data_IF_660826580672
#
_entry.id   IF_660826580672
#
_cell.length_a   1.000
_cell.length_b   1.000
_cell.length_c   1.000
_cell.angle_alpha   90.00
_cell.angle_beta   90.00
_cell.angle_gamma   90.00
#
_symmetry.space_group_name_H-M   'P 1'
#
loop_
_entity.id
_entity.type
_entity.pdbx_description
1 polymer ?
#
# COMPACT_ATOMS: atom_id res chain seq x y z
N UNK A 1 15.50 40.89 5.60
CA UNK A 1 15.43 39.21 4.75
C UNK A 1 15.75 38.12 4.89
N UNK A 2 16.52 38.45 6.60
CA UNK A 2 17.36 37.27 6.55
C UNK A 2 16.13 35.82 7.71
N UNK A 3 15.71 37.01 8.22
CA UNK A 3 14.27 36.27 9.48
C UNK A 3 13.39 35.49 8.40
N UNK A 4 12.70 36.13 7.51
CA UNK A 4 11.75 35.05 6.52
C UNK A 4 12.38 34.19 6.50
N UNK A 5 13.62 33.89 5.57
CA UNK A 5 14.25 32.52 5.16
C UNK A 5 14.26 31.51 6.04
N UNK A 6 14.37 31.97 7.41
CA UNK A 6 14.74 31.06 8.85
C UNK A 6 12.79 30.66 9.08
N UNK A 7 11.99 30.97 8.75
CA UNK A 7 10.66 30.64 9.25
C UNK A 7 10.50 29.93 7.66
N UNK A 8 10.76 30.60 6.96
CA UNK A 8 9.98 29.33 5.44
C UNK A 8 10.98 27.99 5.96
N UNK A 9 12.20 28.03 6.47
CA UNK A 9 13.03 26.80 6.64
C UNK A 9 12.23 25.81 7.78
N UNK A 10 11.93 26.73 8.66
CA UNK A 10 10.60 26.25 10.13
C UNK A 10 9.85 25.98 9.99
N UNK A 11 8.68 26.93 8.95
CA UNK A 11 7.64 25.75 8.36
C UNK A 11 7.89 24.58 7.29
N UNK A 12 9.16 24.59 6.36
CA UNK A 12 9.85 23.16 5.81
C UNK A 12 9.85 22.24 6.84
N UNK A 13 10.62 22.40 7.84
CA UNK A 13 10.72 21.41 8.49
C UNK A 13 9.90 21.21 9.69
N UNK A 14 9.04 22.03 10.03
CA UNK A 14 7.52 21.79 10.78
C UNK A 14 6.67 20.89 10.01
N UNK A 15 6.53 20.80 8.72
CA UNK A 15 5.94 19.90 7.29
C UNK A 15 6.79 18.59 7.47
N UNK A 16 7.73 18.80 7.81
CA UNK A 16 8.71 17.39 7.82
C UNK A 16 8.37 16.68 9.69
N UNK A 17 7.68 17.66 10.09
CA UNK A 17 7.95 17.27 11.78
C UNK A 17 7.01 16.30 11.85
N UNK A 18 7.50 15.09 12.64
CA UNK A 18 6.99 13.84 12.80
C UNK A 18 6.63 13.08 11.37
N UNK A 19 7.02 12.05 11.38
CA UNK A 19 7.16 10.84 10.32
C UNK A 19 6.24 9.61 11.12
N UNK A 20 5.19 9.92 11.22
CA UNK A 20 3.83 9.27 11.82
C UNK A 20 3.62 9.01 10.37
N UNK A 21 3.97 7.43 9.71
CA UNK A 21 3.28 7.57 8.81
C UNK A 21 1.81 7.28 8.95
N UNK A 22 1.23 8.01 7.82
CA UNK A 22 -0.66 7.96 7.80
C UNK A 22 -0.68 6.51 7.96
N UNK A 23 -1.79 6.72 9.08
CA UNK A 23 -2.55 5.13 8.90
C UNK A 23 -3.10 4.63 7.98
N UNK A 24 -3.50 3.50 7.23
CA UNK A 24 -4.42 3.14 6.17
C UNK A 24 -5.50 3.06 7.06
N UNK A 25 -5.71 2.93 8.61
CA UNK A 25 -7.33 2.80 8.60
C UNK A 25 -7.98 2.32 8.09
N UNK A 26 -7.80 1.08 8.19
CA UNK A 26 -8.98 -0.06 7.60
C UNK A 26 -9.09 -1.09 8.56
N UNK A 27 -10.36 -1.12 8.86
CA UNK A 27 -10.90 -2.46 9.77
C UNK A 27 -12.01 -3.31 8.83
N UNK A 28 -11.98 -4.24 9.70
CA UNK A 28 -13.44 -5.19 8.96
C UNK A 28 -13.69 -6.19 10.32
N UNK A 29 -15.14 -6.21 10.26
CA UNK A 29 -16.09 -6.18 10.46
C UNK A 29 -16.95 -7.10 10.81
N UNK A 30 -16.50 -8.25 9.41
CA UNK A 30 -17.08 -9.70 8.85
C UNK A 30 -16.60 -10.69 9.55
N UNK A 31 -17.31 -11.61 9.71
CA UNK A 31 -16.88 -12.85 10.26
C UNK A 31 -16.04 -13.73 9.75
N UNK A 32 -14.47 -13.27 9.53
CA UNK A 32 -13.73 -14.24 8.77
C UNK A 32 -12.60 -14.13 9.77
N UNK A 33 -11.74 -15.18 9.26
CA UNK A 33 -10.20 -15.45 9.85
C UNK A 33 -9.69 -14.19 10.24
N UNK A 34 -9.99 -13.68 11.67
CA UNK A 34 -9.84 -12.05 12.43
C UNK A 34 -7.75 -12.81 12.42
N UNK A 35 -7.35 -13.36 12.48
CA UNK A 35 -5.51 -13.56 12.70
C UNK A 35 -5.20 -13.15 11.15
N UNK A 36 -5.66 -13.40 10.06
CA UNK A 36 -4.91 -13.50 8.91
C UNK A 36 -5.37 -12.11 8.26
N UNK A 37 -6.57 -11.73 8.89
CA UNK A 37 -7.15 -10.48 8.09
C UNK A 37 -6.36 -8.79 9.03
N UNK A 38 -5.51 -9.35 10.30
CA UNK A 38 -5.17 -8.42 11.41
C UNK A 38 -3.57 -8.58 10.69
N UNK A 39 -3.11 -9.86 10.23
CA UNK A 39 -2.14 -9.91 9.38
C UNK A 39 -1.93 -9.34 8.24
N UNK A 40 -3.08 -8.79 7.04
CA UNK A 40 -3.21 -8.48 5.96
C UNK A 40 -3.07 -6.93 6.07
N UNK A 41 -3.88 -6.53 7.00
CA UNK A 41 -3.98 -5.07 7.85
C UNK A 41 -2.89 -4.41 7.73
N UNK A 42 -1.38 -5.50 8.80
CA UNK A 42 -0.30 -4.91 9.50
C UNK A 42 0.37 -5.00 8.13
N UNK A 43 0.39 -5.82 7.42
CA UNK A 43 1.54 -6.25 6.38
C UNK A 43 1.15 -5.05 5.33
N UNK A 44 -0.34 -4.20 4.63
CA UNK A 44 -0.32 -3.15 4.02
C UNK A 44 -0.06 -2.19 4.72
N UNK A 45 0.13 -2.09 5.79
CA UNK A 45 0.88 -0.90 6.28
C UNK A 45 2.07 -1.00 6.39
N UNK A 46 2.95 -1.62 6.68
CA UNK A 46 4.31 -1.76 6.54
C UNK A 46 4.89 -1.40 5.39
N UNK A 47 4.06 -1.97 4.38
CA UNK A 47 4.39 -2.07 3.17
C UNK A 47 3.92 -0.09 2.40
N UNK A 48 3.29 0.15 3.48
CA UNK A 48 2.90 1.94 2.64
C UNK A 48 3.88 2.86 3.67
N UNK A 49 4.03 2.28 4.99
CA UNK A 49 5.27 2.82 5.50
C UNK A 49 6.47 2.99 4.55
N UNK A 50 6.75 1.71 4.21
CA UNK A 50 8.27 1.49 3.77
C UNK A 50 8.01 2.65 2.33
N UNK A 51 6.62 2.73 1.55
CA UNK A 51 6.74 3.04 0.56
C UNK A 51 6.71 4.82 0.38
N UNK A 52 5.86 5.35 2.03
CA UNK A 52 6.36 6.61 2.22
C UNK A 52 7.81 7.21 2.26
N UNK A 53 8.45 6.37 3.21
CA UNK A 53 9.49 6.41 3.02
C UNK A 53 10.79 6.41 1.85
N UNK A 54 10.17 5.68 1.27
CA UNK A 54 11.03 5.66 -0.41
C UNK A 54 10.66 6.86 -1.21
N UNK A 55 9.25 7.37 -1.05
CA UNK A 55 9.29 8.65 -1.92
C UNK A 55 9.70 9.92 -1.01
N UNK A 56 9.72 9.97 0.20
CA UNK A 56 10.54 10.75 0.65
C UNK A 56 12.46 11.19 0.08
N UNK A 57 12.93 10.09 0.31
CA UNK A 57 13.90 9.98 -0.26
C UNK A 57 13.99 10.21 -2.06
N UNK A 58 12.59 9.89 -2.39
CA UNK A 58 13.26 10.05 -3.98
C UNK A 58 13.05 11.18 -4.19
N UNK A 59 11.88 12.54 -3.14
CA UNK A 59 12.14 13.86 -3.48
C UNK A 59 12.93 14.75 -3.31
N UNK A 60 14.49 13.61 -3.03
CA UNK A 60 15.85 14.41 -2.85
C UNK A 60 16.39 14.09 -3.83
N UNK A 61 16.13 13.23 -4.26
CA UNK A 61 17.48 12.50 -5.54
C UNK A 61 16.34 13.15 -7.18
N UNK A 62 17.48 13.66 -8.15
CA UNK A 62 16.55 14.65 -9.19
C UNK A 62 16.73 13.50 -10.44
N UNK A 63 17.85 12.25 -10.43
CA UNK A 63 17.59 11.63 -11.74
C UNK A 63 16.50 10.78 -11.77
N UNK A 64 16.57 10.04 -10.15
CA UNK A 64 15.18 9.08 -10.17
C UNK A 64 14.08 9.66 -10.39
N UNK A 65 13.75 10.99 -10.18
CA UNK A 65 12.57 11.15 -10.20
C UNK A 65 12.03 11.26 -11.84
N UNK A 66 13.22 11.60 -12.92
CA UNK A 66 12.83 11.47 -14.18
C UNK A 66 12.52 10.06 -14.56
N UNK A 67 12.46 8.99 -13.77
CA UNK A 67 12.83 7.66 -14.58
C UNK A 67 11.05 7.51 -14.43
N UNK A 68 10.69 7.13 -15.79
CA UNK A 68 9.17 6.93 -16.01
C UNK A 68 8.89 5.55 -15.19
N UNK A 69 9.44 4.58 -15.02
CA UNK A 69 9.41 3.17 -14.55
C UNK A 69 9.29 3.77 -13.07
N UNK A 70 9.95 4.43 -12.49
CA UNK A 70 10.02 4.85 -11.09
C UNK A 70 8.44 5.62 -10.79
N UNK A 71 8.04 6.45 -11.76
CA UNK A 71 7.16 7.17 -11.38
C UNK A 71 5.52 6.44 -11.93
N UNK A 72 5.50 5.43 -12.96
CA UNK A 72 4.83 3.98 -12.85
C UNK A 72 4.44 3.25 -11.70
N UNK A 73 5.43 3.21 -11.34
CA UNK A 73 5.57 2.73 -9.63
C UNK A 73 5.38 2.88 -9.04
N UNK A 74 5.39 4.60 -8.42
CA UNK A 74 4.65 5.54 -7.17
C UNK A 74 2.88 5.45 -7.91
N UNK A 75 3.05 5.67 -9.18
CA UNK A 75 0.88 5.78 -9.68
C UNK A 75 0.68 4.37 -9.26
N UNK A 76 1.03 3.79 -9.47
CA UNK A 76 0.58 2.11 -9.56
C UNK A 76 0.31 2.01 -7.37
N UNK A 77 1.28 1.81 -6.95
CA UNK A 77 1.77 1.75 -5.62
C UNK A 77 0.26 2.79 -4.80
N UNK A 78 0.05 4.03 -5.43
CA UNK A 78 -0.50 4.98 -4.83
C UNK A 78 -1.97 4.81 -5.05
N UNK A 79 -2.24 4.22 -6.23
CA UNK A 79 -3.66 3.38 -6.69
C UNK A 79 -4.19 2.50 -5.30
N UNK A 80 -3.21 1.25 -5.51
CA UNK A 80 -3.24 0.20 -3.89
C UNK A 80 -3.60 0.61 -3.07
N UNK A 81 -3.12 1.72 -2.21
CA UNK A 81 -3.20 2.36 -1.12
C UNK A 81 -4.46 2.92 -1.15
N UNK A 82 -4.78 3.60 -2.10
CA UNK A 82 -6.15 4.37 -1.98
C UNK A 82 -6.98 3.78 -2.11
N UNK A 83 -7.05 2.17 -2.78
CA UNK A 83 -8.21 1.06 -2.24
C UNK A 83 -8.46 0.59 -1.31
N UNK A 84 -7.29 0.62 0.07
CA UNK A 84 -8.02 0.56 1.47
C UNK A 84 -7.85 1.69 2.15
N UNK A 85 -7.40 2.68 2.21
CA UNK A 85 -7.66 3.55 2.69
C UNK A 85 -8.52 3.85 3.33
N UNK A 86 -8.80 4.41 4.85
CA UNK A 86 -10.41 4.24 5.58
C UNK A 86 -11.51 3.41 4.88
N UNK A 87 -11.46 2.31 4.63
CA UNK A 87 -12.38 1.38 4.27
C UNK A 87 -12.66 0.79 5.75
N UNK A 88 -14.00 0.77 5.94
CA UNK A 88 -14.58 0.13 6.99
C UNK A 88 -15.23 -1.35 6.26
N UNK A 89 -14.94 -2.41 6.26
CA UNK A 89 -15.96 -3.25 5.65
C UNK A 89 -17.01 -4.22 6.62
N UNK A 90 -17.73 -3.95 7.18
CA UNK A 90 -19.46 -4.75 7.14
C UNK A 90 -19.79 -5.28 6.77
N UNK A 91 -19.62 -5.64 5.73
CA UNK A 91 -20.22 -6.71 4.45
C UNK A 91 -19.51 -7.01 3.51
N UNK A 92 -19.48 -8.54 3.66
CA UNK A 92 -18.63 -9.97 2.85
C UNK A 92 -18.41 -9.56 1.44
N UNK A 93 -19.45 -8.98 0.98
CA UNK A 93 -19.21 -8.50 -0.39
C UNK A 93 -18.62 -7.05 -0.82
N UNK A 94 -18.38 -5.96 0.29
CA UNK A 94 -17.37 -4.91 -0.06
C UNK A 94 -15.87 -5.60 0.56
N UNK A 95 -15.76 -6.48 1.22
CA UNK A 95 -14.45 -6.85 1.50
C UNK A 95 -13.57 -7.65 -0.43
N UNK A 96 -14.48 -8.74 -0.19
CA UNK A 96 -14.45 -8.91 -1.54
C UNK A 96 -13.81 -8.72 -2.89
N UNK A 97 -14.77 -6.91 -2.97
CA UNK A 97 -14.95 -6.24 -3.91
C UNK A 97 -13.46 -5.78 -3.48
N UNK A 98 -13.01 -4.92 -2.51
CA UNK A 98 -11.82 -4.24 -1.90
C UNK A 98 -10.78 -5.19 -2.33
N UNK A 99 -10.73 -6.62 -1.62
CA UNK A 99 -9.16 -7.60 -1.91
C UNK A 99 -9.38 -7.86 -3.07
N UNK A 100 -10.56 -7.70 -3.86
CA UNK A 100 -9.79 -8.01 -5.62
C UNK A 100 -9.09 -6.29 -6.18
N UNK A 101 -9.62 -5.47 -5.96
CA UNK A 101 -9.32 -4.12 -6.47
C UNK A 101 -7.60 -4.00 -5.86
N UNK A 102 -7.55 -4.43 -4.87
CA UNK A 102 -5.98 -4.70 -4.15
C UNK A 102 -5.04 -5.59 -4.69
N UNK A 103 -5.71 -6.84 -4.78
CA UNK A 103 -5.24 -7.77 -5.66
C UNK A 103 -4.32 -7.20 -7.27
N UNK A 104 -5.57 -6.38 -8.26
CA UNK A 104 -5.15 -5.83 -9.08
C UNK A 104 -3.98 -4.66 -8.87
N UNK A 105 -4.06 -4.01 -7.96
CA UNK A 105 -3.39 -3.00 -8.29
C UNK A 105 -2.07 -3.24 -7.41
N UNK A 106 -1.82 -3.93 -6.13
CA UNK A 106 -0.41 -4.91 -6.03
C UNK A 106 0.20 -5.16 -7.16
N UNK A 107 -0.58 -6.07 -7.74
CA UNK A 107 -0.28 -6.76 -9.19
C UNK A 107 0.56 -5.85 -9.89
N UNK A 108 -0.28 -4.49 -10.60
CA UNK A 108 0.09 -3.59 -11.51
C UNK A 108 1.56 -2.64 -11.00
N UNK A 109 1.80 -2.75 -9.08
CA UNK A 109 2.70 -2.05 -8.64
C UNK A 109 3.77 -3.15 -8.09
N UNK A 110 4.00 -3.94 -8.76
CA UNK A 110 5.13 -5.13 -8.25
C UNK A 110 5.74 -5.20 -9.85
N UNK A 111 4.45 -5.55 -10.79
CA UNK A 111 5.49 -5.55 -12.14
C UNK A 111 5.81 -3.86 -12.53
N UNK A 112 5.34 -2.91 -12.03
CA UNK A 112 6.02 -1.59 -12.36
C UNK A 112 7.34 -1.38 -11.72
N UNK A 113 7.02 -1.43 -10.31
CA UNK A 113 8.25 -1.56 -9.49
C UNK A 113 9.25 -2.62 -9.46
N UNK A 114 8.68 -3.53 -10.20
CA UNK A 114 10.46 -4.45 -10.88
C UNK A 114 11.74 -3.61 -11.82
N UNK A 115 9.97 -2.80 -13.11
CA UNK A 115 11.22 -2.05 -13.89
C UNK A 115 11.45 -0.84 -13.15
N UNK A 116 11.48 -0.18 -11.93
CA UNK A 116 11.68 0.80 -11.54
C UNK A 116 13.29 0.71 -11.01
N UNK A 117 12.69 -0.67 -10.41
CA UNK A 117 14.73 -1.91 -9.69
C UNK A 117 15.56 -1.82 -10.75
N UNK A 118 15.23 -2.65 -11.78
CA UNK A 118 16.19 -1.89 -13.32
C UNK A 118 16.54 -1.08 -13.33
N UNK A 119 15.67 -0.23 -13.41
CA UNK A 119 16.16 1.50 -13.89
C UNK A 119 17.55 2.24 -12.93
N UNK A 120 16.79 1.79 -11.68
CA UNK A 120 17.46 2.12 -10.58
C UNK A 120 18.44 1.62 -10.29
N UNK A 121 19.44 0.21 -10.76
CA UNK A 121 20.17 -0.17 -10.69
C UNK A 121 21.99 0.45 -11.74
N UNK A 122 20.95 0.45 -12.93
CA UNK A 122 21.47 1.78 -14.12
C UNK A 122 22.36 3.22 -13.25
N UNK A 123 21.69 3.86 -12.39
CA UNK A 123 21.87 5.12 -11.34
C UNK A 123 23.03 5.02 -10.49
N UNK A 124 23.48 6.17 -10.30
CA UNK A 124 24.38 6.36 -9.00
C UNK A 124 23.75 6.15 -7.76
N UNK A 125 22.53 6.21 -7.71
CA UNK A 125 21.42 6.04 -6.53
C UNK A 125 21.05 4.76 -5.67
N UNK A 126 22.38 4.06 -5.42
CA UNK A 126 22.47 2.35 -4.61
C UNK A 126 21.32 2.35 -3.55
N UNK A 127 21.34 3.68 -2.82
CA UNK A 127 20.15 3.70 -1.66
C UNK A 127 18.93 3.59 -2.15
N UNK A 128 18.37 4.35 -2.73
CA UNK A 128 16.86 4.03 -3.75
C UNK A 128 16.86 2.87 -3.85
N UNK A 129 17.90 2.17 -5.00
CA UNK A 129 17.36 0.64 -4.99
C UNK A 129 17.18 0.26 -3.89
N UNK A 130 17.93 -0.24 -3.61
CA UNK A 130 18.07 -0.93 -1.91
C UNK A 130 16.20 -0.76 -1.18
N UNK A 131 16.02 0.70 -0.99
CA UNK A 131 14.82 0.99 -0.37
C UNK A 131 13.80 0.34 -1.15
N UNK A 132 13.69 0.91 -2.30
CA UNK A 132 12.64 0.13 -3.49
C UNK A 132 12.61 -1.25 -3.17
N UNK A 133 14.17 -2.22 -3.60
CA UNK A 133 14.23 -3.86 -3.54
C UNK A 133 13.38 -3.86 -1.87
N UNK A 134 13.29 -3.38 -0.73
CA UNK A 134 12.82 -3.53 0.47
C UNK A 134 11.16 -3.11 0.50
N UNK A 135 11.21 -2.17 -0.30
CA UNK A 135 8.89 -2.01 -0.16
C UNK A 135 8.37 -3.13 -1.20
N UNK A 136 8.87 -3.18 -2.52
CA UNK A 136 9.04 -4.69 -3.32
C UNK A 136 8.90 -5.70 -2.83
N UNK A 137 9.63 -6.26 -1.45
CA UNK A 137 9.11 -7.49 -0.29
C UNK A 137 8.03 -7.24 0.11
N UNK A 138 7.96 -6.03 0.99
CA UNK A 138 6.33 -5.79 1.42
C UNK A 138 5.09 -5.84 0.54
N UNK A 139 5.66 -5.61 -0.42
CA UNK A 139 4.32 -5.52 -1.57
C UNK A 139 4.12 -6.91 -1.70
N UNK A 140 5.04 -7.91 -2.40
CA UNK A 140 4.84 -8.92 -2.36
C UNK A 140 4.13 -9.49 -1.65
N UNK A 141 4.60 -9.65 0.30
CA UNK A 141 3.87 -10.29 1.08
C UNK A 141 3.03 -9.99 1.36
N UNK A 142 2.26 -8.54 1.34
CA UNK A 142 1.07 -7.93 1.32
C UNK A 142 -0.14 -8.80 0.09
N UNK A 143 0.45 -8.98 -1.26
CA UNK A 143 -0.09 -9.34 -1.85
C UNK A 143 -0.38 -10.61 -1.67
N UNK A 144 0.48 -11.79 -1.48
CA UNK A 144 0.29 -13.00 -0.90
C UNK A 144 -0.98 -13.18 -0.32
N UNK A 145 -1.22 -12.72 0.98
CA UNK A 145 -2.06 -12.27 1.94
C UNK A 145 -3.29 -11.88 1.54
N UNK A 146 -2.97 -10.75 0.67
CA UNK A 146 -4.62 -10.41 -0.36
C UNK A 146 -5.14 -11.32 -0.77
N UNK A 147 -4.16 -12.64 -1.50
CA UNK A 147 -4.90 -13.77 -2.22
C UNK A 147 -5.41 -14.93 -1.39
N UNK A 148 -4.62 -14.98 -0.14
CA UNK A 148 -5.16 -16.30 1.07
C UNK A 148 -6.04 -15.31 1.47
N UNK A 149 -6.40 -14.46 1.48
CA UNK A 149 -7.79 -13.79 2.36
C UNK A 149 -9.35 -14.49 1.36
N UNK A 150 -9.06 -14.24 0.00
CA UNK A 150 -10.27 -14.62 -1.40
C UNK A 150 -10.81 -15.86 -0.70
N UNK A 151 -9.94 -16.87 -0.37
CA UNK A 151 -10.86 -18.21 0.21
C UNK A 151 -11.86 -18.45 1.28
N UNK A 152 -11.55 -17.62 2.72
CA UNK A 152 -12.34 -17.60 3.83
C UNK A 152 -13.67 -16.53 2.99
N UNK A 153 -13.13 -15.71 2.45
CA UNK A 153 -14.30 -14.70 2.11
C UNK A 153 -15.14 -15.35 1.13
N UNK A 154 -14.80 -16.24 0.30
CA UNK A 154 -15.31 -17.00 -0.79
C UNK A 154 -16.65 -18.23 -0.14
N UNK A 155 -15.96 -18.59 0.97
CA UNK A 155 -16.62 -19.93 2.33
C UNK A 155 -17.76 -19.14 2.41
N UNK A 156 -17.28 -17.83 3.23
CA UNK A 156 -18.49 -16.88 3.94
C UNK A 156 -19.59 -16.41 3.01
N UNK A 157 -19.04 -15.54 2.14
CA UNK A 157 -20.38 -15.38 1.04
C UNK A 157 -21.53 -17.27 0.39
N UNK A 158 -20.78 -17.95 0.76
CA UNK A 158 -21.87 -18.94 -0.19
C UNK A 158 -22.61 -19.51 1.27
N UNK A 159 -21.98 -19.03 2.75
CA UNK A 159 -23.04 -20.03 3.94
C UNK A 159 -24.11 -18.67 4.37
N UNK A 160 -23.63 -17.56 3.71
CA UNK A 160 -24.76 -16.61 4.04
C UNK A 160 -26.51 -16.54 2.76
N UNK A 161 -26.10 -17.62 1.78
CA UNK A 161 -27.29 -18.09 0.86
C UNK A 161 -27.91 -18.59 1.15
N UNK A 162 -27.28 -20.13 1.82
CA UNK A 162 -28.05 -21.09 2.31
C UNK A 162 -28.87 -21.35 3.67
N UNK A 163 -28.56 -19.73 4.64
CA UNK A 163 -29.34 -19.70 5.57
C UNK A 163 -30.68 -18.39 5.36
N UNK A 164 -31.01 -18.11 3.93
CA UNK A 164 -31.97 -17.48 3.65
C UNK A 164 -32.89 -18.41 2.82
N UNK A 165 -32.85 -20.08 2.59
CA UNK A 165 -33.84 -20.53 2.10
C UNK A 165 -34.29 -21.64 3.00
N UNK A 166 -35.50 -21.08 4.14
CA UNK A 166 -36.26 -21.55 4.67
C UNK A 166 -37.61 -21.55 4.30
N UNK A 167 -38.66 -22.24 3.69
CA UNK A 167 -39.45 -21.84 3.33
C UNK A 167 -40.58 -22.28 4.05
N UNK A 168 -41.49 -21.35 4.97
CA UNK A 168 -42.90 -21.51 6.09
C UNK A 168 -43.86 -21.60 5.12
#
# INVERSE_FOLDING_TARGET
MKEIRNLFFVFLILTIGICCGEDLDVSINVEIDQTLASYWIKTLQEAYNQFLSFFIDLANNTTALELKTVRDFKNAATVCFNAVKGKKHNKIGDLEKTVNEVTYALTKAIKSGKRAIQDLNSTPEKKLHKKLSSVMAKLKAALYLTITLITPIKNQSKTNITDSETPE
#
